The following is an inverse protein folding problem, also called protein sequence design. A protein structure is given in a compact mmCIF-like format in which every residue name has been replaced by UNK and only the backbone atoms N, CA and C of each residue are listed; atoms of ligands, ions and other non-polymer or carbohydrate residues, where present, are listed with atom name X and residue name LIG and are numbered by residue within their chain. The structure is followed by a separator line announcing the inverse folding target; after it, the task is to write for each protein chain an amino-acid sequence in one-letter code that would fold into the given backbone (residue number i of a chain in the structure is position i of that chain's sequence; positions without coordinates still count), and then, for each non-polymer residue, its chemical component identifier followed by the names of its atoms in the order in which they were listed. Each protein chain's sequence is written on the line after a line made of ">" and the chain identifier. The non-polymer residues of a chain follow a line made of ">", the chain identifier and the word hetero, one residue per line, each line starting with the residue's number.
data_IF_340678198163
#
_entry.id   IF_340678198163
#
_cell.length_a   1.000
_cell.length_b   1.000
_cell.length_c   1.000
_cell.angle_alpha   90.00
_cell.angle_beta   90.00
_cell.angle_gamma   90.00
#
_symmetry.space_group_name_H-M   'P 1'
#
loop_
_entity.id
_entity.type
_entity.pdbx_description
1 polymer ?
#
# COMPACT_ATOMS: atom_id res chain seq x y z
N UNK A 1 -3.12 -9.11 7.20
CA UNK A 1 -2.42 -10.57 6.76
C UNK A 1 -3.93 -11.16 6.16
N UNK A 2 -4.14 -10.94 4.89
CA UNK A 2 -4.69 -10.85 3.75
C UNK A 2 -4.52 -12.86 3.25
N UNK A 3 -5.59 -13.68 3.77
CA UNK A 3 -5.66 -15.39 3.06
C UNK A 3 -6.53 -15.66 2.29
N UNK A 4 -5.98 -16.19 0.67
CA UNK A 4 -7.38 -16.95 0.17
C UNK A 4 -7.54 -18.31 0.35
N UNK A 5 -8.71 -18.68 0.42
CA UNK A 5 -9.29 -20.36 0.26
C UNK A 5 -9.09 -20.48 -1.37
N UNK A 6 -7.67 -21.20 -1.58
CA UNK A 6 -7.34 -21.71 -3.56
C UNK A 6 -8.58 -22.71 -3.76
N UNK A 7 -9.18 -23.45 -2.64
CA UNK A 7 -10.00 -24.36 -2.87
C UNK A 7 -11.67 -23.97 -3.81
N UNK A 8 -11.86 -22.46 -2.76
CA UNK A 8 -13.06 -21.71 -2.69
C UNK A 8 -12.58 -20.47 -4.15
N UNK A 9 -11.02 -20.02 -4.86
CA UNK A 9 -10.87 -19.32 -5.22
C UNK A 9 -11.55 -19.40 -6.75
N UNK A 10 -12.00 -18.95 -7.63
CA UNK A 10 -12.63 -19.11 -8.96
C UNK A 10 -11.19 -18.69 -9.74
N UNK A 11 -10.62 -17.98 -9.62
CA UNK A 11 -9.40 -17.14 -10.38
C UNK A 11 -10.04 -16.04 -11.03
N UNK A 12 -11.08 -15.83 -10.54
CA UNK A 12 -12.22 -14.82 -11.61
C UNK A 12 -11.04 -13.36 -11.64
N UNK A 13 -10.18 -12.90 -10.50
CA UNK A 13 -9.96 -11.52 -10.40
C UNK A 13 -10.64 -10.48 -10.18
N UNK A 14 -11.84 -10.33 -9.93
CA UNK A 14 -12.49 -9.70 -9.32
C UNK A 14 -12.28 -8.88 -8.27
N UNK A 15 -11.31 -9.29 -7.03
CA UNK A 15 -10.82 -9.28 -5.85
C UNK A 15 -9.52 -7.56 -6.23
N UNK A 16 -8.56 -8.24 -7.44
CA UNK A 16 -7.82 -7.36 -7.68
C UNK A 16 -8.10 -6.41 -8.29
N UNK A 17 -9.13 -6.49 -9.22
CA UNK A 17 -10.05 -5.36 -10.28
C UNK A 17 -10.93 -4.86 -8.98
N UNK A 18 -11.43 -5.09 -8.38
CA UNK A 18 -12.20 -3.84 -7.32
C UNK A 18 -11.12 -3.31 -6.47
N UNK A 19 -9.94 -3.63 -6.16
CA UNK A 19 -9.22 -3.31 -5.47
C UNK A 19 -8.40 -2.34 -6.46
N UNK A 20 -8.08 -2.23 -7.86
CA UNK A 20 -7.80 -0.96 -8.52
C UNK A 20 -8.35 -0.06 -8.90
N UNK A 21 -9.89 -0.30 -8.87
CA UNK A 21 -10.83 0.76 -9.11
C UNK A 21 -11.34 1.23 -7.82
N UNK A 22 -11.02 0.62 -7.09
CA UNK A 22 -10.98 1.54 -5.83
C UNK A 22 -9.68 2.67 -5.40
N UNK A 23 -8.50 2.25 -6.15
CA UNK A 23 -7.31 2.92 -5.99
C UNK A 23 -6.29 3.45 -7.21
N UNK A 24 -7.72 4.32 -8.35
CA UNK A 24 -7.51 4.61 -9.51
C UNK A 24 -6.70 4.24 -10.71
N UNK A 25 -6.97 2.73 -10.72
CA UNK A 25 -6.41 1.84 -11.49
C UNK A 25 -5.22 1.01 -11.17
N UNK A 26 -4.95 1.46 -9.70
CA UNK A 26 -3.34 0.44 -9.57
C UNK A 26 -3.49 -0.49 -8.02
N UNK A 27 -3.83 -1.30 -8.23
CA UNK A 27 -4.17 -2.31 -7.55
C UNK A 27 -3.21 -2.62 -6.44
N UNK A 28 -3.95 -2.39 -5.14
CA UNK A 28 -2.75 -2.81 -3.98
C UNK A 28 -3.24 -4.35 -3.15
N UNK A 29 -3.71 -5.05 -3.83
CA UNK A 29 -3.75 -6.77 -3.91
C UNK A 29 -3.49 -7.42 -5.32
N UNK A 30 -2.22 -8.16 -5.09
CA UNK A 30 -1.74 -9.16 -6.01
C UNK A 30 -2.28 -10.21 -5.52
N UNK A 31 -2.45 -11.66 -6.20
CA UNK A 31 -3.54 -12.92 -6.23
C UNK A 31 -1.71 -13.77 -6.46
N UNK A 32 -1.36 -13.46 -5.70
CA UNK A 32 0.49 -14.20 -5.79
C UNK A 32 0.58 -13.79 -4.55
N UNK A 33 2.02 -15.19 -4.13
CA UNK A 33 2.68 -14.77 -2.47
C UNK A 33 2.33 -16.08 -2.14
N UNK A 34 3.15 -16.24 -0.67
CA UNK A 34 3.35 -17.49 -0.32
C UNK A 34 2.32 -18.60 -0.23
N UNK A 35 2.09 -19.61 -0.33
CA UNK A 35 1.31 -20.80 -0.71
C UNK A 35 1.69 -21.74 0.29
N UNK A 36 0.80 -22.22 1.30
CA UNK A 36 1.05 -23.15 2.43
C UNK A 36 -0.74 -24.49 2.14
N UNK A 37 -0.57 -25.33 1.73
CA UNK A 37 -1.94 -25.79 1.14
C UNK A 37 -2.58 -25.34 0.60
N UNK A 38 -4.08 -25.44 0.99
CA UNK A 38 -4.89 -24.75 -0.06
C UNK A 38 -4.78 -23.30 0.39
N UNK A 39 -4.01 -22.34 1.18
CA UNK A 39 -4.12 -20.87 1.44
C UNK A 39 -2.75 -20.36 0.68
N UNK A 40 -3.37 -19.19 0.02
CA UNK A 40 -2.76 -18.16 -0.48
C UNK A 40 -1.96 -16.66 0.27
N UNK A 41 -1.01 -16.58 0.60
CA UNK A 41 -0.89 -15.19 1.45
C UNK A 41 -0.87 -14.08 0.16
N UNK A 42 -1.88 -13.79 0.25
CA UNK A 42 -1.94 -12.47 -1.46
C UNK A 42 -0.53 -11.27 -0.74
N UNK A 43 0.11 -11.00 -1.79
CA UNK A 43 0.53 -9.55 -1.87
C UNK A 43 -0.03 -8.68 -1.65
N UNK A 44 -0.67 -7.97 -0.63
CA UNK A 44 -1.08 -6.95 0.06
C UNK A 44 -0.54 -6.40 1.26
N UNK A 45 -0.81 -5.30 1.64
CA UNK A 45 -0.62 -4.82 2.88
C UNK A 45 -1.02 -5.62 3.88
N UNK A 46 -0.21 -5.55 5.31
CA UNK A 46 -0.46 -7.29 6.01
C UNK A 46 -0.84 -6.33 7.65
N UNK A 47 -1.66 -4.82 7.44
CA UNK A 47 -1.67 -3.79 8.80
C UNK A 47 -1.01 -4.30 9.99
N UNK A 48 0.35 -4.86 9.77
CA UNK A 48 1.40 -4.99 10.74
C UNK A 48 0.82 -3.82 11.98
N UNK A 49 1.19 -4.81 12.89
CA UNK A 49 1.33 -4.21 14.94
C UNK A 49 2.24 -3.27 14.59
N UNK A 50 3.78 -3.31 14.44
CA UNK A 50 4.75 -2.96 14.67
C UNK A 50 5.43 -2.19 13.12
N UNK A 51 5.04 -1.69 12.50
CA UNK A 51 5.04 -0.94 11.19
C UNK A 51 6.23 -0.34 10.66
N UNK A 52 7.29 -0.97 10.35
CA UNK A 52 8.32 -0.60 9.87
C UNK A 52 8.79 0.28 8.50
N UNK A 53 7.56 -0.01 7.92
CA UNK A 53 7.14 1.70 6.36
C UNK A 53 6.80 2.69 7.08
N UNK A 54 6.48 3.06 8.90
CA UNK A 54 6.60 4.16 8.89
C UNK A 54 7.68 5.23 9.44
N UNK A 55 8.58 4.21 9.99
CA UNK A 55 9.76 4.28 10.48
C UNK A 55 10.77 4.98 9.54
N UNK A 56 11.28 6.74 9.31
CA UNK A 56 11.97 7.28 8.22
C UNK A 56 11.44 8.10 7.30
N UNK A 57 10.07 7.67 7.43
CA UNK A 57 9.42 8.89 6.22
C UNK A 57 9.96 10.05 6.29
N UNK A 58 10.80 10.72 5.32
CA UNK A 58 11.70 11.97 5.65
C UNK A 58 10.29 13.64 5.78
N UNK A 59 9.24 13.42 5.40
CA UNK A 59 8.25 14.05 5.20
C UNK A 59 7.22 13.78 6.21
N UNK A 60 7.21 12.44 7.12
CA UNK A 60 5.99 12.06 7.61
C UNK A 60 4.66 12.11 7.13
N UNK A 61 4.87 11.87 6.02
CA UNK A 61 3.55 11.14 4.99
C UNK A 61 2.30 10.22 5.42
N UNK A 62 3.06 9.12 6.31
CA UNK A 62 2.42 7.56 6.60
C UNK A 62 1.75 7.96 8.02
N UNK A 63 0.42 7.51 7.74
CA UNK A 63 -0.76 7.60 8.64
C UNK A 63 -1.08 6.47 8.93
N UNK A 64 -1.39 6.16 10.27
CA UNK A 64 -1.95 4.92 10.79
C UNK A 64 -3.81 5.29 11.46
N UNK A 65 -4.58 4.59 11.10
CA UNK A 65 -5.89 4.43 11.79
C UNK A 65 -5.79 3.48 12.57
N UNK A 66 -7.15 3.32 13.59
CA UNK A 66 -7.23 2.76 14.54
C UNK A 66 -7.50 1.57 14.25
N UNK A 67 -8.06 1.08 12.82
CA UNK A 67 -8.40 0.15 12.11
C UNK A 67 -7.18 -1.00 11.62
N UNK A 68 -5.46 -0.40 11.96
CA UNK A 68 -4.16 -0.60 11.34
C UNK A 68 -4.01 -0.21 9.57
N UNK A 69 -4.97 -0.08 9.34
CA UNK A 69 -4.87 0.91 8.07
C UNK A 69 -3.81 1.78 8.19
N UNK A 70 -2.86 1.10 6.95
CA UNK A 70 -1.56 2.15 6.70
C UNK A 70 -1.71 2.76 5.58
N UNK A 71 -1.79 4.64 5.96
CA UNK A 71 -1.83 5.47 4.70
C UNK A 71 -0.93 6.27 4.37
N UNK A 72 -0.88 6.23 3.16
CA UNK A 72 0.30 7.35 2.86
C UNK A 72 -0.25 8.91 1.84
N UNK A 73 0.09 9.60 2.37
CA UNK A 73 -0.89 11.25 2.06
C UNK A 73 -0.11 11.93 1.06
N UNK A 74 -0.70 12.15 0.53
CA UNK A 74 -0.47 13.28 -0.89
C UNK A 74 0.75 14.03 -0.93
N UNK A 75 1.23 14.60 0.49
CA UNK A 75 2.45 15.36 0.87
C UNK A 75 3.56 14.08 0.29
N UNK A 76 3.02 12.64 -0.38
CA UNK A 76 4.04 12.05 -0.04
C UNK A 76 5.14 12.48 -0.90
N UNK A 77 7.07 12.38 -0.84
CA UNK A 77 8.18 12.70 -2.24
C UNK A 77 8.11 11.82 -2.80
N UNK A 78 7.89 10.38 -2.71
CA UNK A 78 8.46 9.35 -3.40
C UNK A 78 9.51 8.66 -3.55
N UNK A 79 10.53 9.45 -2.07
CA UNK A 79 11.37 8.79 -1.45
C UNK A 79 11.63 6.74 -1.68
N UNK A 80 10.68 6.18 -1.26
CA UNK A 80 11.01 4.66 -1.46
C UNK A 80 11.44 3.79 -0.05
N UNK A 81 11.62 4.79 0.52
CA UNK A 81 12.22 4.35 1.63
C UNK A 81 10.73 3.36 2.34
N UNK A 82 9.67 3.77 2.59
CA UNK A 82 8.47 2.74 3.06
C UNK A 82 8.66 1.43 2.60
N UNK A 83 9.16 1.58 0.86
CA UNK A 83 8.74 0.45 -0.09
C UNK A 83 10.05 -0.44 1.05
N UNK A 84 11.24 0.05 0.74
CA UNK A 84 12.61 -0.70 1.23
C UNK A 84 12.09 -1.17 2.79
N UNK A 85 11.64 -0.62 3.37
CA UNK A 85 11.65 -1.08 4.56
C UNK A 85 10.29 -1.88 4.46
N UNK A 86 9.10 -2.40 4.03
CA UNK A 86 8.40 -2.98 4.13
C UNK A 86 9.27 -4.39 3.62
N UNK A 87 9.01 -5.31 5.07
CA UNK A 87 9.91 -6.53 4.81
C UNK A 87 9.17 -7.98 4.06
N UNK A 88 8.29 -7.40 4.02
CA UNK A 88 6.78 -8.06 2.38
C UNK A 88 7.07 -7.27 1.26
N UNK A 89 7.91 -6.56 1.33
CA UNK A 89 7.30 -5.74 -0.44
C UNK A 89 6.49 -5.34 -0.72
N UNK A 90 5.06 -5.43 0.03
CA UNK A 90 3.91 -5.07 -0.20
C UNK A 90 3.57 -3.12 -0.42
N UNK A 91 4.22 -2.56 -0.76
CA UNK A 91 4.40 -0.75 -1.07
C UNK A 91 5.22 -1.02 -2.57
N UNK A 92 4.57 -0.50 -3.38
CA UNK A 92 4.94 -0.30 -4.30
C UNK A 92 5.04 1.65 -5.05
N UNK A 93 6.55 1.64 -5.50
CA UNK A 93 6.18 3.25 -6.01
C UNK A 93 6.21 3.27 -7.05
N UNK A 94 4.99 4.35 -7.66
CA UNK A 94 4.27 4.28 -9.10
C UNK A 94 5.00 6.12 -9.44
N UNK A 95 4.42 6.03 -10.64
CA UNK A 95 5.03 7.19 -10.67
C UNK A 95 3.91 8.38 -10.79
N UNK A 96 3.67 9.53 -10.12
CA UNK A 96 3.09 10.72 -9.72
C UNK A 96 4.29 11.90 -9.70
N UNK A 97 3.08 13.03 -9.59
CA UNK A 97 3.50 14.62 -9.77
C UNK A 97 3.16 15.08 -8.51
N UNK A 98 4.64 15.26 -8.50
CA UNK A 98 4.57 16.46 -6.64
C UNK A 98 5.24 17.69 -6.67
N UNK A 99 3.94 18.48 -7.77
CA UNK A 99 4.60 19.75 -8.12
C UNK A 99 3.95 21.08 -7.38
N UNK A 100 2.80 20.97 -6.54
CA UNK A 100 1.69 22.21 -6.31
C UNK A 100 2.38 21.91 -4.63
N UNK A 101 2.27 23.55 -4.56
CA UNK A 101 2.56 23.95 -3.00
C UNK A 101 1.47 23.42 -2.23
N UNK A 102 1.60 23.15 -1.11
CA UNK A 102 0.33 23.01 0.02
C UNK A 102 -0.23 23.80 0.71
N UNK A 103 -1.26 24.62 -0.28
CA UNK A 103 -1.76 25.57 0.26
C UNK A 103 -2.14 25.81 1.91
N UNK A 104 -2.41 24.68 2.41
CA UNK A 104 -2.89 24.54 3.49
C UNK A 104 -1.48 24.29 4.83
N UNK A 105 -0.49 24.30 4.52
CA UNK A 105 0.56 24.49 4.90
C UNK A 105 2.02 24.59 3.82
N UNK A 106 2.54 25.72 4.42
CA UNK A 106 3.67 26.29 3.97
C UNK A 106 5.15 25.44 4.30
N UNK A 107 5.72 25.71 3.12
CA UNK A 107 6.70 24.93 3.14
C UNK A 107 6.79 23.24 2.84
N UNK A 108 5.22 22.91 2.45
CA UNK A 108 5.17 21.25 2.28
C UNK A 108 4.75 21.34 0.53
N UNK A 109 5.06 20.48 -0.10
CA UNK A 109 4.32 20.34 -1.27
C UNK A 109 3.76 19.21 -1.13
N UNK A 110 2.26 19.01 -2.04
CA UNK A 110 1.30 17.59 -2.53
C UNK A 110 1.20 17.38 -4.08
N UNK A 111 1.41 16.05 -3.97
CA UNK A 111 0.91 15.16 -5.07
C UNK A 111 -0.61 15.60 -5.59
N UNK A 112 -0.10 15.83 -6.90
CA UNK A 112 -1.88 16.08 -7.45
C UNK A 112 -1.73 15.12 -8.39
#
# INVERSE_FOLDING_TARGET
>A
LLLLDLDRCTRCDLCVRACADAHDGVTRLVRDGLRFDKYLVATSCRSCRDPLCMIGCPVGSIRRRDSLEILIEDWCIGCGLCAKNCPYGNINIHNFTVMVADETRPGRRRAV
#
